data_IF_703175285082
#
_entry.id   IF_703175285082
#
_cell.length_a   1.000
_cell.length_b   1.000
_cell.length_c   1.000
_cell.angle_alpha   90.00
_cell.angle_beta   90.00
_cell.angle_gamma   90.00
#
_symmetry.space_group_name_H-M   'P 1'
#
loop_
_entity.id
_entity.type
_entity.pdbx_description
1 polymer ?
#
# COMPACT_ATOMS: atom_id res chain seq x y z
N UNK A 1 -36.34 20.79 20.69
CA UNK A 1 -35.29 21.96 20.54
C UNK A 1 -34.10 21.48 20.78
N UNK A 2 -34.11 21.08 22.15
CA UNK A 2 -32.07 20.44 22.90
C UNK A 2 -31.91 19.46 22.15
N UNK A 3 -32.54 18.55 21.99
CA UNK A 3 -31.84 16.84 21.58
C UNK A 3 -31.47 17.34 20.29
N UNK A 4 -31.86 18.46 19.27
CA UNK A 4 -31.43 18.43 18.05
C UNK A 4 -29.79 19.23 18.11
N UNK A 5 -29.95 20.35 19.19
CA UNK A 5 -28.43 20.84 19.77
C UNK A 5 -27.27 19.88 20.26
N UNK A 6 -28.42 18.96 20.95
CA UNK A 6 -27.35 18.33 21.63
C UNK A 6 -26.85 17.25 20.26
N UNK A 7 -27.12 16.51 19.66
CA UNK A 7 -27.12 16.09 18.56
C UNK A 7 -25.76 16.96 17.69
N UNK A 8 -25.74 18.12 17.36
CA UNK A 8 -24.89 18.72 16.38
C UNK A 8 -23.84 18.91 17.36
N UNK A 9 -24.09 18.75 18.75
CA UNK A 9 -22.47 18.97 19.32
C UNK A 9 -21.72 17.96 19.40
N UNK A 10 -22.50 16.89 19.88
CA UNK A 10 -21.71 15.51 19.45
C UNK A 10 -21.26 15.57 18.16
N UNK A 11 -21.60 15.68 17.17
CA UNK A 11 -21.18 15.25 15.86
C UNK A 11 -20.42 16.44 16.11
N UNK A 12 -20.07 17.94 16.17
CA UNK A 12 -18.97 18.54 15.96
C UNK A 12 -17.39 18.50 17.32
N UNK A 13 -17.92 17.66 18.14
CA UNK A 13 -16.59 17.07 18.91
C UNK A 13 -16.31 15.96 18.10
N UNK A 14 -16.79 15.37 17.56
CA UNK A 14 -16.16 14.40 16.79
C UNK A 14 -15.32 14.21 15.78
N UNK A 15 -15.41 15.72 14.80
CA UNK A 15 -14.67 15.86 13.51
C UNK A 15 -13.39 16.98 14.13
N UNK A 16 -13.43 17.50 15.08
CA UNK A 16 -12.14 18.54 15.57
C UNK A 16 -10.97 17.82 15.88
N UNK A 17 -10.65 16.39 16.25
CA UNK A 17 -9.57 15.82 16.28
C UNK A 17 -8.50 15.79 14.98
N UNK A 18 -9.34 15.85 14.21
CA UNK A 18 -8.24 16.30 12.35
C UNK A 18 -8.26 14.90 12.28
N UNK A 19 -8.76 13.90 13.01
CA UNK A 19 -8.83 12.38 12.37
C UNK A 19 -9.77 12.42 10.98
N UNK A 20 -8.85 11.90 9.74
CA UNK A 20 -10.07 11.41 8.89
C UNK A 20 -10.29 10.05 8.28
N UNK A 21 -11.24 9.66 8.03
CA UNK A 21 -11.10 8.04 7.83
C UNK A 21 -10.34 7.98 6.21
N UNK A 22 -9.21 6.99 6.35
CA UNK A 22 -8.26 6.84 5.24
C UNK A 22 -8.81 6.65 4.06
N UNK A 23 -8.70 7.45 3.36
CA UNK A 23 -9.20 7.29 1.88
C UNK A 23 -10.51 8.82 1.41
N UNK A 24 -11.14 9.36 2.53
CA UNK A 24 -11.64 10.77 2.46
C UNK A 24 -11.04 11.55 1.78
N UNK A 25 -9.98 11.91 1.63
CA UNK A 25 -8.91 12.54 0.76
C UNK A 25 -9.67 12.53 -0.76
N UNK A 26 -10.19 13.24 -1.07
CA UNK A 26 -10.75 13.47 -2.32
C UNK A 26 -10.26 13.42 -3.87
N UNK A 27 -8.84 13.75 -3.24
CA UNK A 27 -7.46 13.04 -4.51
C UNK A 27 -8.21 11.77 -4.72
N UNK A 28 -8.34 11.45 -5.43
CA UNK A 28 -8.47 9.88 -6.24
C UNK A 28 -7.16 10.29 -7.71
N UNK A 29 -6.06 9.85 -7.17
CA UNK A 29 -5.11 9.51 -8.22
C UNK A 29 -5.60 8.43 -9.13
N UNK A 30 -6.13 8.79 -10.13
CA UNK A 30 -6.92 7.81 -10.90
C UNK A 30 -5.41 7.26 -11.79
N UNK A 31 -4.83 5.63 -11.44
CA UNK A 31 -3.85 5.40 -11.80
C UNK A 31 -4.30 4.11 -12.53
N UNK A 32 -5.12 4.25 -12.86
CA UNK A 32 -5.72 2.64 -13.42
C UNK A 32 -5.28 2.27 -14.99
N UNK A 33 -5.22 1.13 -16.02
CA UNK A 33 -4.69 0.35 -16.99
C UNK A 33 -3.56 0.77 -16.71
N UNK A 34 -2.69 -0.02 -15.80
CA UNK A 34 -0.99 -0.38 -15.49
C UNK A 34 -0.56 -1.32 -15.64
N UNK A 35 0.70 -1.12 -17.01
CA UNK A 35 1.21 -2.75 -17.42
C UNK A 35 2.43 -3.07 -15.63
N UNK A 36 2.91 -4.35 -15.43
CA UNK A 36 3.28 -4.33 -14.60
C UNK A 36 4.13 -5.57 -15.79
N UNK A 37 5.51 -5.02 -15.36
CA UNK A 37 6.66 -5.76 -16.11
C UNK A 37 7.80 -6.57 -15.52
N UNK A 38 7.74 -7.55 -15.65
CA UNK A 38 8.69 -8.41 -14.18
C UNK A 38 9.97 -8.16 -14.31
N UNK A 39 10.71 -7.86 -15.58
CA UNK A 39 11.60 -7.46 -15.94
C UNK A 39 13.01 -9.03 -15.15
N UNK A 40 13.56 -8.67 -14.73
CA UNK A 40 14.20 -10.13 -13.92
C UNK A 40 14.20 -10.69 -12.47
N UNK A 41 12.48 -9.91 -12.02
CA UNK A 41 11.99 -9.61 -10.57
C UNK A 41 10.66 -10.75 -11.07
N UNK A 42 10.49 -12.17 -11.62
CA UNK A 42 8.85 -12.39 -11.40
C UNK A 42 8.11 -12.78 -9.85
N UNK A 43 8.84 -13.23 -9.02
CA UNK A 43 8.33 -13.41 -8.00
C UNK A 43 7.43 -11.92 -7.61
N UNK A 44 8.57 -10.63 -7.63
CA UNK A 44 8.37 -9.63 -6.80
C UNK A 44 7.15 -9.05 -7.89
N UNK A 45 7.02 -8.95 -9.35
CA UNK A 45 5.96 -9.00 -10.18
C UNK A 45 4.73 -9.63 -9.75
N UNK A 46 4.66 -11.10 -9.97
CA UNK A 46 3.40 -11.71 -9.06
C UNK A 46 2.88 -10.87 -7.65
N UNK A 47 3.86 -10.74 -7.02
CA UNK A 47 2.90 -9.92 -5.37
C UNK A 47 2.49 -8.69 -5.80
N UNK A 48 3.21 -7.81 -6.98
CA UNK A 48 3.18 -6.66 -6.79
C UNK A 48 1.99 -6.29 -8.16
N UNK A 49 1.34 -7.45 -8.89
CA UNK A 49 -0.19 -7.57 -9.77
C UNK A 49 -1.38 -8.22 -8.35
N UNK A 50 -0.91 -8.63 -7.59
CA UNK A 50 -1.91 -9.31 -6.34
C UNK A 50 -1.95 -7.77 -5.49
N UNK A 51 -1.07 -7.07 -5.33
CA UNK A 51 -1.58 -6.08 -4.08
C UNK A 51 -2.59 -5.09 -5.19
N UNK A 52 -2.21 -4.61 -6.52
CA UNK A 52 -2.91 -3.30 -6.85
C UNK A 52 -4.13 -4.40 -7.14
N UNK A 53 -4.61 -5.58 -7.87
CA UNK A 53 -5.75 -5.99 -7.74
C UNK A 53 -6.62 -6.28 -6.21
N UNK A 54 -5.78 -6.11 -5.28
CA UNK A 54 -6.62 -6.05 -3.83
C UNK A 54 -6.74 -4.73 -3.36
N UNK A 55 -6.13 -4.04 -4.40
CA UNK A 55 -6.47 -2.44 -4.09
C UNK A 55 -7.43 -2.05 -5.26
N UNK A 56 -8.08 -2.89 -5.93
CA UNK A 56 -8.64 -2.29 -6.83
C UNK A 56 -8.72 -1.56 -8.26
N UNK A 57 -7.13 -1.82 -8.36
CA UNK A 57 -6.53 -0.92 -9.99
C UNK A 57 -7.05 -2.07 -10.67
N UNK A 58 -7.38 -1.76 -12.14
CA UNK A 58 -7.11 -2.35 -13.35
C UNK A 58 -5.64 -2.49 -13.93
N UNK A 59 -5.38 -3.51 -14.14
CA UNK A 59 -4.08 -3.83 -15.01
C UNK A 59 -4.36 -4.36 -16.52
N UNK A 60 -3.48 -3.30 -16.76
CA UNK A 60 -3.03 -3.42 -18.48
C UNK A 60 -2.91 -5.14 -18.88
N UNK A 61 -3.17 -5.76 -20.03
CA UNK A 61 -2.82 -7.21 -20.20
C UNK A 61 -1.23 -6.92 -21.24
N UNK A 62 -1.13 -5.87 -21.70
CA UNK A 62 0.27 -5.45 -22.64
C UNK A 62 0.51 -4.18 -21.72
N UNK A 63 1.46 -4.55 -22.49
CA UNK A 63 2.66 -2.60 -22.57
C UNK A 63 2.02 -1.61 -23.05
N UNK A 64 1.53 -2.30 -24.91
CA UNK A 64 0.98 -1.22 -25.35
C UNK A 64 -0.39 -0.57 -24.99
N UNK A 65 -1.20 -1.41 -24.35
CA UNK A 65 -2.49 -0.88 -24.16
C UNK A 65 -2.86 -0.17 -22.85
N UNK A 66 -1.03 0.15 -21.95
CA UNK A 66 -1.04 0.48 -20.41
C UNK A 66 -0.65 1.83 -21.13
N UNK A 67 -1.65 2.39 -19.89
CA UNK A 67 -1.66 4.29 -19.66
C UNK A 67 0.05 4.42 -18.60
N UNK A 68 0.45 3.60 -17.97
CA UNK A 68 1.79 3.22 -17.05
C UNK A 68 2.09 1.82 -17.45
N UNK A 69 3.20 2.21 -17.19
CA UNK A 69 4.32 0.86 -17.07
C UNK A 69 5.51 1.34 -16.03
N UNK A 70 5.24 -0.04 -15.11
CA UNK A 70 6.06 -0.18 -13.90
C UNK A 70 7.36 -1.66 -14.40
N UNK A 71 8.49 -1.18 -14.62
CA UNK A 71 9.36 -2.16 -14.79
C UNK A 71 9.82 -2.14 -13.20
N UNK A 72 10.16 -4.20 -12.77
CA UNK A 72 10.92 -4.64 -11.82
C UNK A 72 11.80 -4.72 -12.32
N UNK A 73 13.04 -4.25 -12.04
CA UNK A 73 14.30 -4.55 -12.38
C UNK A 73 14.80 -6.36 -11.90
N UNK A 74 15.55 -5.57 -10.79
CA UNK A 74 16.36 -6.94 -9.93
C UNK A 74 15.61 -6.68 -8.45
N UNK A 75 15.31 -7.61 -7.83
CA UNK A 75 15.04 -8.10 -6.84
C UNK A 75 16.30 -8.44 -5.89
N UNK A 76 16.89 -7.59 -4.72
CA UNK A 76 18.07 -8.58 -3.81
C UNK A 76 17.48 -8.46 -2.45
N UNK A 77 17.61 -9.39 -2.14
CA UNK A 77 17.59 -10.16 -0.65
C UNK A 77 19.05 -10.31 0.21
N UNK A 78 19.18 -9.71 1.15
CA UNK A 78 20.26 -9.54 1.85
C UNK A 78 19.86 -10.00 3.41
N UNK A 79 20.30 -10.82 4.41
CA UNK A 79 20.32 -11.41 5.48
C UNK A 79 21.52 -10.72 5.73
N UNK A 80 21.18 -9.83 7.01
CA UNK A 80 22.40 -9.39 8.09
C UNK A 80 22.02 -10.25 9.79
N UNK A 81 23.22 -10.50 10.21
CA UNK A 81 22.70 -10.83 11.64
C UNK A 81 22.01 -10.00 12.69
N UNK A 82 21.38 -9.73 13.08
CA UNK A 82 20.84 -8.62 13.86
C UNK A 82 21.50 -8.50 15.57
N UNK A 83 21.52 -10.03 16.23
CA UNK A 83 21.99 -10.23 17.18
C UNK A 83 22.54 -11.66 17.36
N UNK A 84 23.51 -12.14 18.20
CA UNK A 84 24.09 -13.08 18.87
C UNK A 84 23.68 -13.36 20.15
N UNK A 85 23.84 -14.75 20.42
CA UNK A 85 23.47 -15.35 21.88
C UNK A 85 24.85 -14.85 22.79
N UNK A 86 24.71 -14.47 23.56
CA UNK A 86 25.93 -13.87 24.62
C UNK A 86 26.37 -15.33 25.61
N UNK A 87 25.84 -16.24 25.32
CA UNK A 87 26.36 -17.87 25.79
C UNK A 87 27.01 -18.36 24.64
N UNK A 88 26.53 -18.55 23.58
CA UNK A 88 26.51 -19.30 22.83
C UNK A 88 27.51 -18.79 21.26
N UNK A 89 27.03 -17.17 21.11
CA UNK A 89 27.86 -16.74 20.37
C UNK A 89 27.33 -16.77 18.79
N UNK A 90 25.88 -17.71 18.85
CA UNK A 90 25.40 -18.13 17.79
C UNK A 90 24.47 -17.38 17.11
N UNK A 91 24.16 -16.87 16.16
CA UNK A 91 22.62 -15.93 15.51
C UNK A 91 21.36 -16.78 16.20
N UNK A 92 20.64 -15.79 16.37
CA UNK A 92 19.22 -14.93 17.28
C UNK A 92 18.79 -14.78 16.16
N UNK A 93 18.69 -13.32 15.67
CA UNK A 93 18.18 -12.81 14.89
C UNK A 93 18.90 -12.72 13.65
#
# INVERSE_FOLDING_TARGET
MSARLLLIYVLLLTTACGFHLRGSQTATIDVDNIFINSGSAPALAKEVKSQFNNAGAALATSSQNAAFIITLKESRFEKSVLSVSAITGKVEE
#
